data_IF_110813498574
#
_entry.id   IF_110813498574
#
_cell.length_a   1.000
_cell.length_b   1.000
_cell.length_c   1.000
_cell.angle_alpha   90.00
_cell.angle_beta   90.00
_cell.angle_gamma   90.00
#
_symmetry.space_group_name_H-M   'P 1'
#
loop_
_entity.id
_entity.type
_entity.pdbx_description
1 polymer ?
#
# COMPACT_ATOMS: atom_id res chain seq x y z
N UNK A 1 -8.81 -26.47 -14.98
CA UNK A 1 -8.69 -25.50 -16.07
C UNK A 1 -8.29 -23.91 -16.09
N UNK A 2 -7.07 -24.14 -16.02
CA UNK A 2 -5.87 -22.38 -15.81
C UNK A 2 -6.68 -21.34 -16.82
N UNK A 3 -7.76 -20.77 -16.25
CA UNK A 3 -7.64 -19.59 -17.53
C UNK A 3 -6.92 -18.36 -17.63
N UNK A 4 -6.05 -19.01 -19.40
CA UNK A 4 -5.36 -18.10 -19.66
C UNK A 4 -6.58 -17.22 -20.34
N UNK A 5 -6.60 -15.75 -19.63
CA UNK A 5 -6.82 -14.47 -19.71
C UNK A 5 -6.07 -13.81 -20.79
N UNK A 6 -5.79 -14.13 -22.06
CA UNK A 6 -5.04 -13.64 -23.10
C UNK A 6 -4.64 -12.42 -23.23
N UNK A 7 -5.60 -11.58 -22.34
CA UNK A 7 -5.55 -9.59 -22.09
C UNK A 7 -4.55 -9.51 -21.02
N UNK A 8 -3.91 -10.15 -20.03
CA UNK A 8 -3.42 -9.39 -18.83
C UNK A 8 -1.80 -9.98 -19.17
N UNK A 9 -1.05 -8.90 -18.99
CA UNK A 9 0.78 -8.82 -19.04
C UNK A 9 0.87 -9.16 -17.81
N UNK A 10 2.16 -10.42 -17.25
CA UNK A 10 2.19 -10.08 -15.79
C UNK A 10 3.67 -8.88 -16.08
N UNK A 11 3.35 -8.23 -15.08
CA UNK A 11 3.96 -6.92 -15.23
C UNK A 11 5.37 -7.12 -13.84
N UNK A 12 4.90 -7.38 -12.37
CA UNK A 12 5.26 -8.06 -11.17
C UNK A 12 4.62 -8.52 -10.58
N UNK A 13 5.09 -9.73 -9.67
CA UNK A 13 4.75 -10.59 -8.99
C UNK A 13 5.57 -10.86 -7.86
N UNK A 14 5.11 -10.75 -6.62
CA UNK A 14 5.98 -11.29 -5.07
C UNK A 14 4.96 -11.93 -4.66
N UNK A 15 5.15 -13.67 -4.74
CA UNK A 15 4.65 -14.42 -3.60
C UNK A 15 5.14 -14.61 -2.30
N UNK A 16 6.04 -13.72 -1.48
CA UNK A 16 6.46 -13.45 -0.45
C UNK A 16 6.06 -12.59 0.80
N UNK A 17 5.84 -11.19 -0.19
CA UNK A 17 5.55 -9.90 0.73
C UNK A 17 4.04 -9.59 0.00
N UNK A 18 3.70 -8.80 1.18
CA UNK A 18 2.15 -8.51 0.55
C UNK A 18 2.22 -6.86 0.23
N UNK A 19 1.93 -6.78 -1.61
CA UNK A 19 1.97 -5.61 -1.65
C UNK A 19 0.74 -5.31 -2.30
N UNK A 20 0.73 -3.36 -1.98
CA UNK A 20 -0.75 -3.17 -2.36
C UNK A 20 -0.99 -1.53 -3.51
N UNK A 21 -0.24 -1.68 -3.56
CA UNK A 21 -0.02 -0.11 -4.48
C UNK A 21 0.88 -0.16 -5.97
N UNK A 22 0.30 0.37 -7.40
CA UNK A 22 1.42 -0.07 -8.30
C UNK A 22 1.50 1.67 -8.58
N UNK A 23 2.69 2.21 -8.99
CA UNK A 23 2.72 3.67 -10.01
C UNK A 23 3.27 3.56 -11.19
N UNK A 24 3.41 3.86 -12.17
CA UNK A 24 3.61 3.89 -13.27
C UNK A 24 4.24 5.62 -13.72
N UNK A 25 5.73 5.85 -14.23
CA UNK A 25 6.03 7.38 -14.57
C UNK A 25 6.02 7.44 -15.63
N UNK A 26 5.99 8.22 -16.54
CA UNK A 26 5.81 8.86 -17.66
C UNK A 26 7.23 8.71 -18.10
N UNK A 27 8.20 7.93 -17.95
CA UNK A 27 9.24 7.46 -18.61
C UNK A 27 9.40 5.74 -18.30
N UNK A 28 8.18 5.38 -17.83
CA UNK A 28 7.84 3.78 -17.44
C UNK A 28 8.40 3.18 -16.24
N UNK A 29 8.98 4.11 -15.30
CA UNK A 29 9.60 3.57 -14.29
C UNK A 29 8.07 3.05 -13.19
N UNK A 30 8.54 1.86 -12.78
CA UNK A 30 7.00 1.21 -12.30
C UNK A 30 7.57 1.03 -10.60
N UNK A 31 6.69 1.75 -9.56
CA UNK A 31 6.75 1.52 -8.57
C UNK A 31 5.67 1.00 -7.65
N UNK A 32 5.68 0.06 -6.77
CA UNK A 32 4.82 -0.73 -5.70
C UNK A 32 5.48 -0.16 -4.26
N UNK A 33 4.71 -0.70 -3.25
CA UNK A 33 4.62 -0.64 -1.75
C UNK A 33 4.16 -1.75 -1.36
N UNK A 34 4.99 -1.84 0.20
CA UNK A 34 4.47 -3.20 1.18
C UNK A 34 4.64 -2.65 2.25
N UNK A 35 3.45 -2.66 2.59
CA UNK A 35 2.85 -2.46 3.95
C UNK A 35 3.16 -3.14 4.61
N UNK A 36 3.45 -2.54 6.05
CA UNK A 36 3.67 -3.18 7.36
C UNK A 36 2.54 -4.40 8.16
N UNK A 37 2.17 -5.31 7.34
CA UNK A 37 0.66 -5.69 7.88
C UNK A 37 1.66 -7.27 8.74
N UNK A 38 0.74 -8.42 9.52
CA UNK A 38 0.88 -9.34 10.03
C UNK A 38 0.98 -10.29 8.69
N UNK A 39 2.74 -10.83 9.07
CA UNK A 39 3.04 -11.57 7.85
C UNK A 39 4.88 -10.77 7.56
N UNK A 40 5.30 -11.81 6.89
CA UNK A 40 6.36 -11.58 6.39
C UNK A 40 6.56 -10.00 5.71
N UNK A 41 7.62 -9.36 6.03
CA UNK A 41 7.99 -7.90 5.54
C UNK A 41 9.69 -7.60 5.19
N UNK A 42 9.70 -7.22 4.54
CA UNK A 42 11.04 -6.48 4.12
C UNK A 42 11.38 -5.47 3.27
N UNK A 43 10.63 -4.53 2.50
CA UNK A 43 10.45 -3.39 1.68
C UNK A 43 9.35 -2.37 2.56
N UNK A 44 9.10 -1.51 2.29
CA UNK A 44 8.18 -0.60 2.31
C UNK A 44 7.60 0.57 0.96
N UNK A 45 8.87 0.68 -0.08
CA UNK A 45 8.90 1.02 -1.80
C UNK A 45 9.58 0.80 -2.08
N UNK A 46 9.41 0.44 -3.58
CA UNK A 46 10.33 -0.39 -4.08
C UNK A 46 10.51 0.26 -5.87
N UNK A 47 11.11 0.79 -6.62
CA UNK A 47 11.17 0.79 -7.69
C UNK A 47 11.32 -1.23 -8.13
N UNK A 48 10.47 -1.29 -9.34
CA UNK A 48 10.82 -2.38 -9.88
C UNK A 48 11.51 -2.59 -11.12
N UNK A 49 12.34 -3.24 -11.51
CA UNK A 49 13.43 -3.04 -12.53
C UNK A 49 12.93 -3.96 -13.03
N UNK A 50 14.18 -4.41 -14.31
CA UNK A 50 13.75 -5.41 -15.59
C UNK A 50 14.37 -6.86 -14.28
N UNK A 51 13.43 -7.89 -15.03
CA UNK A 51 13.80 -9.37 -14.67
C UNK A 51 13.41 -9.51 -12.94
N UNK A 52 12.39 -8.93 -12.70
CA UNK A 52 11.41 -8.94 -11.09
C UNK A 52 12.83 -8.71 -9.94
N UNK A 53 13.79 -7.75 -10.22
CA UNK A 53 14.13 -7.02 -9.30
C UNK A 53 13.76 -5.91 -8.67
N UNK A 54 14.24 -5.63 -7.18
CA UNK A 54 13.18 -4.67 -6.76
C UNK A 54 14.40 -3.99 -5.99
N UNK A 55 14.51 -2.47 -6.19
CA UNK A 55 15.34 -1.50 -5.70
C UNK A 55 14.39 -0.34 -4.54
N UNK A 56 14.60 -0.43 -3.01
CA UNK A 56 14.48 0.30 -2.32
C UNK A 56 14.69 1.39 -2.84
N UNK A 57 13.31 2.50 -2.50
CA UNK A 57 12.99 3.79 -3.15
C UNK A 57 12.48 4.59 -2.05
N UNK A 58 13.30 6.06 -1.95
CA UNK A 58 14.08 6.54 -2.73
C UNK A 58 15.70 6.24 -2.41
N UNK A 59 15.92 4.97 -1.59
CA UNK A 59 17.01 4.46 -1.31
C UNK A 59 16.60 3.80 0.19
N UNK A 60 17.76 2.93 0.50
CA UNK A 60 17.59 1.73 1.49
C UNK A 60 17.55 2.51 3.03
N UNK A 61 18.31 3.14 3.31
CA UNK A 61 17.89 4.03 4.59
C UNK A 61 16.63 4.34 4.82
N UNK A 62 15.57 4.73 4.15
CA UNK A 62 14.75 5.15 3.94
C UNK A 62 13.26 3.51 4.39
N UNK A 63 13.96 2.71 3.91
CA UNK A 63 13.49 1.68 3.80
C UNK A 63 14.33 0.70 4.92
N UNK A 64 15.19 1.21 6.04
CA UNK A 64 14.92 0.75 7.14
C UNK A 64 14.75 0.86 8.65
N UNK A 65 13.43 0.95 8.59
CA UNK A 65 12.93 1.64 10.09
C UNK A 65 12.69 0.34 10.54
N UNK A 66 13.21 0.21 11.91
CA UNK A 66 12.92 -0.94 12.76
C UNK A 66 12.33 -0.22 14.08
N UNK A 67 11.05 -1.25 14.58
CA UNK A 67 10.80 -0.57 15.55
C UNK A 67 11.38 -0.05 16.82
N UNK A 68 11.13 0.81 17.56
CA UNK A 68 11.90 1.35 18.41
C UNK A 68 12.31 3.06 17.93
N UNK A 69 12.53 2.73 16.68
CA UNK A 69 13.11 4.23 15.93
C UNK A 69 12.46 5.28 15.48
N UNK A 70 12.72 6.21 14.94
CA UNK A 70 11.97 7.49 14.93
C UNK A 70 11.50 6.99 13.23
N UNK A 71 10.32 7.14 12.77
CA UNK A 71 9.67 7.16 11.95
C UNK A 71 8.98 7.95 11.39
N UNK A 72 9.82 9.42 11.52
CA UNK A 72 9.32 10.55 11.19
C UNK A 72 10.19 10.78 9.61
N UNK A 73 11.00 9.93 9.81
CA UNK A 73 12.32 9.79 8.74
C UNK A 73 12.69 8.99 7.55
N UNK A 74 11.56 7.17 8.11
CA UNK A 74 11.79 6.69 7.30
C UNK A 74 10.68 6.01 7.21
N UNK A 75 10.37 4.81 6.15
CA UNK A 75 9.28 4.31 5.67
C UNK A 75 8.58 3.35 7.49
N UNK A 76 7.43 3.65 7.60
CA UNK A 76 7.01 2.91 8.96
C UNK A 76 5.89 1.78 8.36
N UNK A 77 4.97 1.94 7.66
CA UNK A 77 3.95 1.17 7.20
C UNK A 77 3.88 1.51 5.71
N UNK A 78 4.11 1.83 4.36
CA UNK A 78 3.60 2.64 3.79
C UNK A 78 2.38 2.13 3.12
N UNK A 79 1.19 1.97 2.79
CA UNK A 79 0.12 1.90 2.03
C UNK A 79 -0.51 2.10 0.85
N UNK A 80 0.07 3.44 0.20
CA UNK A 80 -0.01 3.30 -1.08
C UNK A 80 1.19 4.57 -2.10
N UNK A 81 1.27 4.28 -3.02
CA UNK A 81 2.24 4.84 -4.34
C UNK A 81 1.17 5.47 -5.01
N UNK A 82 1.65 6.60 -5.77
CA UNK A 82 0.53 7.45 -6.77
C UNK A 82 1.46 8.39 -7.52
N UNK A 83 1.27 8.51 -8.87
CA UNK A 83 2.30 9.40 -9.76
C UNK A 83 1.40 10.43 -10.30
N UNK A 84 1.04 11.75 -10.09
CA UNK A 84 0.60 12.65 -10.21
C UNK A 84 0.97 13.23 -11.99
N UNK A 85 -0.08 14.11 -12.17
CA UNK A 85 0.45 14.67 -13.97
C UNK A 85 1.16 15.36 -14.20
N UNK A 86 2.49 15.88 -12.98
CA UNK A 86 3.64 16.57 -13.37
C UNK A 86 4.89 15.31 -12.77
N UNK A 87 4.11 14.20 -12.90
CA UNK A 87 5.48 12.51 -12.99
C UNK A 87 6.08 13.14 -11.54
N UNK A 88 5.75 13.04 -10.62
CA UNK A 88 5.92 13.07 -8.77
C UNK A 88 5.51 11.70 -8.80
N UNK A 89 6.34 11.26 -7.36
CA UNK A 89 5.71 10.30 -6.83
C UNK A 89 5.28 10.44 -5.73
N UNK A 90 4.32 10.27 -4.83
CA UNK A 90 3.35 10.25 -3.64
C UNK A 90 3.46 8.97 -3.34
N UNK A 91 3.82 9.04 -1.51
CA UNK A 91 3.78 7.77 -0.56
C UNK A 91 2.82 8.31 0.35
N UNK A 92 2.47 7.25 0.28
CA UNK A 92 1.12 7.39 1.35
C UNK A 92 1.74 6.44 2.96
N UNK A 93 2.00 7.25 3.66
CA UNK A 93 2.88 6.64 4.90
C UNK A 93 1.82 6.59 6.35
N UNK A 94 0.97 5.77 6.52
CA UNK A 94 -0.49 6.24 7.61
C UNK A 94 0.37 5.10 9.09
N UNK A 95 1.64 5.06 8.62
CA UNK A 95 2.66 4.32 10.12
C UNK A 95 1.76 3.46 10.91
N UNK A 96 1.08 2.89 10.49
CA UNK A 96 0.13 1.96 11.16
C UNK A 96 0.65 0.48 11.50
N UNK A 97 1.86 0.59 12.29
CA UNK A 97 2.25 -1.58 11.69
C UNK A 97 1.23 -2.11 12.59
N UNK A 98 1.32 -3.69 11.69
CA UNK A 98 0.32 -3.96 12.04
C UNK A 98 -1.46 -3.93 11.92
N UNK A 99 -1.60 -2.85 11.25
CA UNK A 99 -2.74 -2.32 11.59
C UNK A 99 -3.72 -2.38 13.00
N UNK A 100 -2.48 -1.89 13.76
CA UNK A 100 -3.00 -1.79 15.08
C UNK A 100 -3.19 -0.28 15.33
N UNK A 101 -2.51 0.37 15.37
CA UNK A 101 -2.51 2.35 15.75
C UNK A 101 -1.16 2.96 14.96
N UNK A 102 -1.33 4.37 15.11
CA UNK A 102 -0.25 5.44 14.39
C UNK A 102 1.03 5.13 15.10
N UNK A 103 2.07 5.21 14.91
CA UNK A 103 3.25 5.13 15.72
C UNK A 103 3.49 6.60 15.94
N UNK A 104 3.94 6.74 16.98
CA UNK A 104 4.36 7.73 17.09
C UNK A 104 4.21 9.19 16.80
N UNK A 105 2.81 9.11 15.96
CA UNK A 105 2.10 10.23 15.35
C UNK A 105 3.49 10.27 13.70
N UNK A 106 3.86 9.47 13.37
CA UNK A 106 4.86 9.66 12.17
C UNK A 106 4.29 9.21 10.99
N UNK A 107 2.50 9.32 10.52
CA UNK A 107 2.05 9.42 9.46
C UNK A 107 2.01 10.46 8.67
N UNK A 108 2.39 10.36 7.53
CA UNK A 108 2.79 11.36 6.40
C UNK A 108 2.37 10.88 5.03
N UNK A 109 2.84 11.88 4.34
CA UNK A 109 2.06 11.80 2.72
C UNK A 109 3.56 12.32 2.39
N UNK A 110 4.53 11.95 1.24
CA UNK A 110 5.64 12.66 1.15
C UNK A 110 5.44 12.41 -0.40
N UNK A 111 6.35 13.94 -1.16
CA UNK A 111 5.95 13.67 -2.45
C UNK A 111 7.94 13.88 -3.00
N UNK A 112 7.80 13.18 -3.91
CA UNK A 112 9.55 12.41 -4.02
C UNK A 112 9.44 13.02 -5.96
N UNK A 113 10.51 13.76 -5.52
CA UNK A 113 10.65 14.02 -7.29
C UNK A 113 11.57 12.70 -8.38
N UNK A 114 10.52 12.38 -9.02
CA UNK A 114 11.25 11.11 -9.89
C UNK A 114 12.71 11.66 -11.17
N UNK A 115 12.75 12.76 -11.37
CA UNK A 115 13.64 13.30 -12.23
C UNK A 115 15.10 13.32 -11.30
N UNK A 116 15.21 13.39 -10.00
CA UNK A 116 16.51 13.88 -8.93
C UNK A 116 16.15 12.34 -7.82
N UNK A 117 15.38 11.33 -7.52
CA UNK A 117 14.92 11.28 -6.74
C UNK A 117 15.01 11.08 -5.19
N UNK A 118 14.37 12.73 -5.32
CA UNK A 118 14.96 13.52 -4.05
C UNK A 118 13.76 13.71 -3.37
N UNK A 119 13.63 13.41 -1.94
CA UNK A 119 12.06 13.96 -1.18
C UNK A 119 12.21 15.43 -1.50
N UNK A 120 10.98 15.97 -2.13
CA UNK A 120 10.84 17.54 -2.46
C UNK A 120 10.10 17.78 -0.79
N UNK A 121 9.34 17.05 -0.22
CA UNK A 121 8.56 17.55 0.76
C UNK A 121 7.64 16.14 1.48
N UNK A 122 7.66 17.01 2.83
CA UNK A 122 6.67 16.35 3.64
C UNK A 122 5.80 16.51 4.11
N UNK A 123 4.44 15.71 4.28
CA UNK A 123 3.38 16.68 5.16
C UNK A 123 3.08 15.92 6.19
N UNK A 124 2.71 16.70 7.46
CA UNK A 124 2.36 15.70 8.76
C UNK A 124 0.89 16.03 8.79
N UNK A 125 0.51 15.30 9.68
CA UNK A 125 -1.05 15.67 10.29
C UNK A 125 -1.61 15.81 11.94
N UNK A 126 -0.09 15.54 12.36
CA UNK A 126 0.17 16.17 14.35
C UNK A 126 -1.47 17.01 14.24
N UNK A 127 -2.34 16.69 14.86
CA UNK A 127 -3.27 17.81 15.35
C UNK A 127 -4.68 17.76 14.93
N UNK A 128 -4.62 17.49 13.70
CA UNK A 128 -5.27 17.05 12.24
C UNK A 128 -6.43 15.64 12.48
N UNK A 129 -5.52 14.66 12.83
CA UNK A 129 -5.37 13.02 12.64
C UNK A 129 -5.48 12.78 13.89
N UNK A 130 -6.09 11.59 14.28
CA UNK A 130 -5.83 10.84 15.69
C UNK A 130 -4.64 9.46 15.14
N UNK A 131 -4.53 9.23 16.73
CA UNK A 131 -3.71 8.19 16.44
C UNK A 131 -4.69 6.22 15.89
N UNK A 132 -5.87 6.51 15.48
CA UNK A 132 -6.56 5.17 15.25
C UNK A 132 -6.62 5.51 13.52
N UNK A 133 -6.20 6.98 13.28
CA UNK A 133 -6.47 7.29 11.85
C UNK A 133 -5.58 6.24 10.82
N UNK A 134 -6.20 5.68 9.41
CA UNK A 134 -5.50 4.85 8.94
C UNK A 134 -5.70 5.55 6.85
N UNK A 135 -4.78 6.20 6.83
CA UNK A 135 -4.78 6.60 5.58
C UNK A 135 -4.16 6.12 4.46
N UNK A 136 -5.01 5.30 3.67
CA UNK A 136 -5.17 4.63 2.60
C UNK A 136 -4.89 4.62 1.23
N UNK A 137 -5.28 5.57 0.58
CA UNK A 137 -4.47 6.74 -1.09
C UNK A 137 -4.97 8.03 -0.97
N UNK A 138 -4.22 8.49 -1.96
CA UNK A 138 -4.24 9.85 -2.53
C UNK A 138 -4.56 10.22 -3.68
N UNK A 139 -5.17 11.30 -4.16
CA UNK A 139 -5.58 11.84 -5.29
C UNK A 139 -4.95 13.84 -4.95
N UNK A 140 -3.93 14.09 -6.35
CA UNK A 140 -3.35 15.11 -6.41
C UNK A 140 -3.70 16.04 -7.74
N UNK A 141 -4.95 16.97 -7.08
CA UNK A 141 -4.66 18.29 -7.84
C UNK A 141 -3.62 19.22 -8.07
N UNK A 142 -3.06 19.11 -9.25
CA UNK A 142 -1.98 19.97 -9.57
C UNK A 142 -1.96 20.95 -9.69
N UNK A 143 -3.13 21.11 -10.35
CA UNK A 143 -3.63 22.58 -10.97
C UNK A 143 -4.48 23.27 -9.88
N UNK A 144 -4.94 23.18 -8.81
CA UNK A 144 -5.60 23.84 -7.58
C UNK A 144 -4.06 23.94 -6.44
N UNK A 145 -3.52 22.74 -6.86
CA UNK A 145 -2.24 22.20 -5.70
C UNK A 145 -2.61 21.73 -3.96
N UNK A 146 -3.63 21.30 -4.48
CA UNK A 146 -4.50 20.36 -3.48
C UNK A 146 -4.02 18.55 -3.81
N UNK A 147 -4.00 17.68 -2.15
CA UNK A 147 -3.71 16.07 -2.27
C UNK A 147 -5.07 16.57 -1.28
N UNK A 148 -5.75 14.83 -1.77
CA UNK A 148 -7.20 14.55 -0.91
C UNK A 148 -6.98 13.21 -0.78
N UNK A 149 -6.67 13.27 0.97
CA UNK A 149 -6.55 11.21 0.95
C UNK A 149 -7.87 10.83 1.87
N UNK A 150 -8.00 9.14 1.67
CA UNK A 150 -9.09 8.41 2.69
C UNK A 150 -8.61 8.13 3.63
N UNK A 151 -9.14 8.69 5.37
CA UNK A 151 -8.87 7.86 6.29
C UNK A 151 -9.91 6.77 6.61
N UNK A 152 -9.41 5.54 6.32
CA UNK A 152 -10.28 4.48 6.28
C UNK A 152 -10.97 3.64 7.14
N UNK A 153 -10.07 4.07 8.46
CA UNK A 153 -10.66 3.24 9.48
C UNK A 153 -11.76 4.38 10.16
N UNK A 154 -11.42 5.68 10.28
CA UNK A 154 -12.62 6.90 11.17
C UNK A 154 -13.47 7.03 9.86
N UNK A 155 -13.53 6.97 9.02
CA UNK A 155 -14.43 7.68 7.89
C UNK A 155 -13.93 9.17 7.95
N UNK A 156 -13.29 9.75 6.26
CA UNK A 156 -13.40 10.93 6.16
C UNK A 156 -12.60 11.17 4.86
N UNK A 157 -12.39 12.63 4.89
CA UNK A 157 -11.32 13.16 3.49
C UNK A 157 -10.75 13.78 4.15
N UNK A 158 -9.35 13.97 4.26
CA UNK A 158 -8.41 14.70 4.38
C UNK A 158 -7.98 15.06 3.33
N UNK A 159 -7.96 16.84 3.68
CA UNK A 159 -6.88 17.77 2.49
C UNK A 159 -6.16 18.71 3.02
N UNK A 160 -5.02 18.70 2.23
CA UNK A 160 -3.79 18.64 2.16
C UNK A 160 -4.09 20.08 1.00
N UNK A 161 -3.12 21.41 1.57
CA UNK A 161 -3.03 22.49 0.33
C UNK A 161 -1.49 22.30 0.53
N UNK A 162 -1.57 22.07 -0.75
CA UNK A 162 0.33 21.49 -1.56
C UNK A 162 0.90 22.57 -1.26
N UNK A 163 0.89 23.89 -0.84
CA UNK A 163 1.61 25.39 -1.06
C UNK A 163 1.75 25.68 0.41
N UNK A 164 1.03 25.33 1.31
CA UNK A 164 0.89 25.97 2.45
C UNK A 164 1.54 24.65 3.64
N UNK A 165 0.98 23.92 3.21
CA UNK A 165 1.37 22.16 4.35
C UNK A 165 0.02 22.21 5.01
N UNK A 166 -1.01 23.12 4.85
CA UNK A 166 -2.03 23.22 5.74
C UNK A 166 -2.78 22.05 5.70
N UNK A 167 -3.56 21.62 6.36
CA UNK A 167 -4.38 19.97 6.66
C UNK A 167 -5.75 19.91 7.27
N UNK A 168 -6.58 19.46 7.04
CA UNK A 168 -8.02 19.40 7.77
C UNK A 168 -8.63 17.95 7.39
N UNK A 169 -9.04 17.62 7.83
CA UNK A 169 -10.39 16.33 7.78
C UNK A 169 -11.42 16.80 7.44
N UNK A 170 -12.77 16.36 6.56
CA UNK A 170 -13.89 16.92 6.40
C UNK A 170 -14.56 15.71 6.34
N UNK A 171 -16.16 15.40 6.22
CA UNK A 171 -16.75 14.54 6.22
C UNK A 171 -16.81 13.61 7.07
N UNK A 172 -16.01 13.67 8.66
CA UNK A 172 -16.22 13.03 9.58
C UNK A 172 -17.38 12.57 9.78
N UNK A 173 -17.22 11.06 10.30
CA UNK A 173 -18.83 10.69 10.45
C UNK A 173 -20.19 10.31 9.54
N UNK A 174 -19.68 11.26 8.17
CA UNK A 174 -20.26 11.25 7.42
C UNK A 174 -20.96 9.78 6.81
N UNK A 175 -21.85 9.88 6.44
CA UNK A 175 -22.67 8.48 5.96
C UNK A 175 -21.69 7.85 4.67
N UNK A 176 -21.62 8.80 3.62
CA UNK A 176 -20.70 8.36 2.50
C UNK A 176 -19.59 8.24 2.85
N UNK A 177 -18.52 7.93 3.90
CA UNK A 177 -17.39 7.49 4.30
C UNK A 177 -17.15 6.75 5.30
N UNK A 178 -18.45 5.84 5.49
CA UNK A 178 -18.59 4.87 6.44
C UNK A 178 -18.73 3.75 5.48
N UNK A 179 -18.68 2.53 5.42
CA UNK A 179 -18.74 1.38 5.06
C UNK A 179 -20.36 0.83 4.94
N UNK A 180 -20.82 0.30 4.73
CA UNK A 180 -22.15 -0.19 4.95
C UNK A 180 -22.00 -1.70 5.42
N UNK A 181 -22.61 -1.17 6.95
CA UNK A 181 -22.45 -2.92 7.41
C UNK A 181 -23.27 -3.97 7.10
N UNK A 182 -24.07 -3.99 6.37
CA UNK A 182 -25.01 -4.93 5.61
C UNK A 182 -24.10 -5.81 4.49
N UNK A 183 -23.09 -4.28 4.23
CA UNK A 183 -22.37 -5.62 2.92
C UNK A 183 -21.66 -6.45 3.40
N UNK A 184 -21.83 -7.60 2.26
CA UNK A 184 -21.08 -8.56 2.36
C UNK A 184 -20.00 -9.37 0.96
N UNK A 185 -18.93 -9.19 1.60
CA UNK A 185 -17.85 -9.61 0.05
C UNK A 185 -18.01 -11.24 0.18
N UNK A 186 -17.93 -11.47 -1.34
CA UNK A 186 -18.05 -12.80 -1.24
C UNK A 186 -17.01 -12.91 -2.63
N UNK A 187 -16.26 -14.04 -2.01
CA UNK A 187 -15.15 -14.67 -3.19
C UNK A 187 -14.82 -16.14 -3.45
N UNK A 188 -15.61 -16.37 -4.59
CA UNK A 188 -15.97 -17.58 -5.07
C UNK A 188 -16.89 -18.63 -4.15
N UNK A 189 -18.17 -17.54 -4.48
CA UNK A 189 -19.23 -17.71 -3.26
C UNK A 189 -18.64 -18.00 -1.80
N UNK A 190 -17.62 -17.62 -1.58
CA UNK A 190 -17.11 -17.84 -0.05
C UNK A 190 -17.05 -15.74 0.53
N UNK A 191 -17.89 -16.16 1.60
CA UNK A 191 -18.03 -14.97 2.21
C UNK A 191 -16.43 -14.62 2.99
N UNK A 192 -15.95 -13.70 2.67
CA UNK A 192 -14.34 -13.32 3.10
C UNK A 192 -14.87 -12.41 4.66
N UNK A 193 -14.64 -13.80 5.11
CA UNK A 193 -13.88 -13.44 6.67
C UNK A 193 -12.74 -12.71 6.95
N UNK A 194 -12.67 -11.84 8.07
CA UNK A 194 -11.48 -12.02 8.76
C UNK A 194 -11.11 -13.31 9.71
N UNK A 195 -10.13 -14.01 9.42
CA UNK A 195 -9.89 -15.32 10.30
C UNK A 195 -10.23 -15.10 11.70
N UNK A 196 -11.00 -15.65 12.47
CA UNK A 196 -11.11 -15.99 13.95
C UNK A 196 -9.67 -15.96 14.03
N UNK A 197 -8.89 -15.62 15.18
CA UNK A 197 -7.53 -15.98 15.98
C UNK A 197 -7.83 -17.53 16.01
N UNK A 198 -7.45 -18.50 15.20
CA UNK A 198 -7.47 -19.68 15.06
C UNK A 198 -6.10 -20.09 15.98
N UNK A 199 -5.92 -20.20 17.20
CA UNK A 199 -5.20 -20.87 18.30
C UNK A 199 -5.61 -22.20 18.03
N UNK A 200 -4.83 -22.56 17.05
CA UNK A 200 -4.47 -24.24 16.86
C UNK A 200 -3.46 -24.22 15.40
N UNK A 201 -2.24 -24.60 15.56
CA UNK A 201 -0.82 -25.03 14.57
C UNK A 201 -1.97 -26.06 13.50
N UNK A 202 -2.14 -25.37 11.99
CA UNK A 202 -2.29 -26.20 10.64
C UNK A 202 -1.98 -25.74 9.60
N UNK A 203 -0.58 -25.85 9.28
CA UNK A 203 -0.45 -25.36 7.82
C UNK A 203 -1.59 -25.64 6.95
N UNK A 204 -1.87 -24.30 6.57
CA UNK A 204 -2.46 -24.67 5.32
C UNK A 204 -1.40 -24.32 4.00
N UNK A 205 -1.26 -26.05 3.66
CA UNK A 205 -0.56 -26.24 2.51
C UNK A 205 -1.95 -26.43 1.81
N UNK A 206 -1.88 -25.26 0.47
CA UNK A 206 -2.32 -25.46 -0.75
C UNK A 206 -2.20 -27.35 -1.44
N UNK A 207 -3.35 -27.71 -1.67
CA UNK A 207 -2.98 -29.53 -2.23
C UNK A 207 -1.81 -29.36 -3.61
N UNK A 208 -0.42 -29.59 -3.38
CA UNK A 208 -0.69 -30.18 -4.47
C UNK A 208 -0.94 -30.99 -5.54
N UNK A 209 -1.00 -30.33 -7.03
CA UNK A 209 -1.62 -31.40 -8.09
C UNK A 209 -0.45 -32.36 -7.96
N UNK A 210 -1.34 -33.73 -8.18
CA UNK A 210 -0.09 -35.07 -8.72
C UNK A 210 0.01 -34.67 -9.88
N UNK A 211 1.17 -34.71 -10.20
CA UNK A 211 2.21 -35.21 -11.51
C UNK A 211 1.48 -36.51 -12.09
N UNK A 212 0.69 -36.42 -13.03
CA UNK A 212 0.07 -37.31 -13.89
C UNK A 212 1.20 -37.93 -14.76
N UNK A 213 2.15 -39.11 -14.65
CA UNK A 213 3.39 -39.05 -15.66
C UNK A 213 2.76 -40.39 -16.67
N UNK A 214 1.67 -39.73 -17.26
CA UNK A 214 1.00 -40.26 -19.16
C UNK A 214 2.27 -40.68 -20.17
N UNK A 215 2.96 -41.67 -19.62
CA UNK A 215 3.93 -42.35 -20.55
C UNK A 215 3.11 -44.01 -21.44
N UNK A 216 2.01 -43.86 -22.12
CA UNK A 216 1.80 -44.83 -22.73
C UNK A 216 3.33 -45.41 -24.07
N UNK A 217 2.79 -46.63 -23.84
CA UNK A 217 3.24 -47.85 -25.10
C UNK A 217 2.86 -48.84 -24.95
N UNK A 218 1.59 -49.37 -25.52
CA UNK A 218 0.92 -50.47 -25.32
C UNK A 218 1.92 -51.34 -26.17
N UNK A 219 1.86 -52.91 -26.52
CA UNK A 219 0.83 -53.41 -27.30
C UNK A 219 -0.41 -54.29 -26.91
#
# INVERSE_FOLDING_TARGET
MEVQNNNLELLFADDTYQLTGVAISQEGRLFTNYPLWPGPHQYSVVEVLANNQVKPYPNAEMNSWQNGEDGKNKWVCVQAVYIDAENSLWVVDPACPNMEQVYQQSYKLVKINLATDAIERVYTFEGVLSAKSYLNDVRVDTQRQIAYLTNSNEGGIVVVDLNSGETRQLLQNHYSVKHDPEFTLLVDDKELKKAANLCTSTLMALPSRPMENGCTTNP
#
